data_IF_679548254856
#
_entry.id   IF_679548254856
#
_cell.length_a   1.000
_cell.length_b   1.000
_cell.length_c   1.000
_cell.angle_alpha   90.00
_cell.angle_beta   90.00
_cell.angle_gamma   90.00
#
_symmetry.space_group_name_H-M   'P 1'
#
loop_
_entity.id
_entity.type
_entity.pdbx_description
1 polymer ?
#
# COMPACT_ATOMS: atom_id res chain seq x y z
N UNK A 1 9.58 -10.82 3.36
CA UNK A 1 9.40 -11.59 4.14
C UNK A 1 8.49 -12.58 3.71
N UNK A 2 8.40 -13.83 3.47
CA UNK A 2 7.83 -15.23 2.68
C UNK A 2 7.11 -16.11 3.43
N UNK A 3 6.04 -15.63 4.62
CA UNK A 3 5.23 -16.54 4.95
C UNK A 3 4.24 -17.36 4.20
N UNK A 4 3.77 -16.17 3.45
CA UNK A 4 2.38 -17.43 2.30
C UNK A 4 1.20 -17.37 2.71
N UNK A 5 1.22 -17.14 4.25
CA UNK A 5 -0.36 -17.50 4.74
C UNK A 5 -1.27 -16.53 4.12
N UNK A 6 -2.36 -16.88 3.91
CA UNK A 6 -3.45 -16.14 3.15
C UNK A 6 -4.05 -14.81 3.90
N UNK A 7 -4.07 -14.05 3.45
CA UNK A 7 -4.65 -13.04 4.34
C UNK A 7 -5.91 -12.35 4.25
N UNK A 8 -6.19 -12.18 5.52
CA UNK A 8 -8.17 -12.33 5.27
C UNK A 8 -8.69 -11.26 5.05
N UNK A 9 -9.25 -11.16 3.83
CA UNK A 9 -9.84 -9.26 2.95
C UNK A 9 -11.00 -8.83 3.75
N UNK A 10 -10.70 -8.56 4.84
CA UNK A 10 -12.63 -8.57 5.73
C UNK A 10 -12.65 -6.82 6.00
N UNK A 11 -11.67 -6.69 6.00
CA UNK A 11 -11.93 -4.33 6.60
C UNK A 11 -10.92 -3.74 5.94
N UNK A 12 -9.35 -4.57 7.05
CA UNK A 12 -8.61 -3.90 6.41
C UNK A 12 -7.35 -4.81 6.72
N UNK A 13 -6.28 -4.02 6.39
CA UNK A 13 -4.96 -5.21 6.40
C UNK A 13 -3.84 -4.48 6.96
N UNK A 14 -2.83 -5.31 7.26
CA UNK A 14 -1.30 -4.32 7.91
C UNK A 14 -0.16 -4.66 6.84
N UNK A 15 -0.48 -3.35 6.12
CA UNK A 15 1.24 -3.17 5.49
C UNK A 15 2.12 -2.35 6.53
N UNK A 16 3.29 -3.15 6.03
CA UNK A 16 5.01 -2.50 7.11
C UNK A 16 5.94 -2.68 5.95
N UNK A 17 5.95 -1.23 5.96
CA UNK A 17 7.01 -0.88 4.70
C UNK A 17 8.10 -1.77 4.79
N UNK A 18 8.63 -1.98 5.96
CA UNK A 18 10.36 -2.16 5.74
C UNK A 18 10.06 -4.14 5.64
N UNK A 19 9.06 -4.48 5.68
CA UNK A 19 8.78 -5.75 5.30
C UNK A 19 8.37 -6.39 3.90
N UNK A 20 8.29 -5.09 2.97
CA UNK A 20 7.40 -4.66 2.05
C UNK A 20 6.22 -5.06 1.36
N UNK A 21 5.33 -5.11 2.23
CA UNK A 21 4.07 -5.41 1.79
C UNK A 21 3.18 -5.57 3.28
N UNK A 22 2.09 -6.80 2.95
CA UNK A 22 0.89 -6.80 3.81
C UNK A 22 1.63 -8.41 4.82
N UNK A 23 0.68 -7.68 6.47
CA UNK A 23 1.26 -8.77 6.91
C UNK A 23 0.09 -9.57 7.65
N UNK A 24 0.07 -11.22 7.57
CA UNK A 24 -0.32 -11.78 7.89
C UNK A 24 -1.10 -11.62 10.19
N UNK A 25 -2.06 -11.77 10.39
CA UNK A 25 -1.84 -11.58 11.96
C UNK A 25 -0.32 -12.26 12.84
N UNK A 26 -0.14 -13.53 11.89
CA UNK A 26 1.53 -13.72 13.15
C UNK A 26 2.51 -12.87 12.86
N UNK A 27 2.25 -12.44 11.45
CA UNK A 27 3.95 -12.08 11.25
C UNK A 27 3.35 -10.35 11.94
N UNK A 28 2.03 -9.80 12.19
CA UNK A 28 1.95 -8.68 12.66
C UNK A 28 2.46 -8.83 14.17
N UNK A 29 2.07 -9.61 14.44
CA UNK A 29 2.90 -9.71 15.96
C UNK A 29 4.34 -9.66 16.24
N UNK A 30 5.22 -9.61 15.09
CA UNK A 30 6.48 -9.91 14.91
C UNK A 30 6.94 -8.53 14.59
N UNK A 31 6.27 -7.89 14.12
CA UNK A 31 6.55 -6.42 12.85
C UNK A 31 5.50 -5.61 12.96
N UNK A 32 6.19 -4.71 14.59
CA UNK A 32 4.48 -4.00 15.07
C UNK A 32 4.93 -2.39 14.37
N UNK A 33 5.39 -2.25 12.94
CA UNK A 33 5.69 -0.94 12.51
C UNK A 33 5.30 -1.15 11.34
N UNK A 34 3.74 -1.01 11.32
CA UNK A 34 2.87 -0.57 9.66
C UNK A 34 1.88 -0.10 10.35
N UNK A 35 1.48 -0.11 9.01
CA UNK A 35 -0.20 0.88 9.01
C UNK A 35 -1.31 -0.31 8.87
N UNK A 36 -2.70 0.51 9.21
CA UNK A 36 -3.69 -0.31 8.91
C UNK A 36 -4.00 0.48 7.55
N UNK A 37 -4.08 -0.43 6.20
CA UNK A 37 -4.83 -0.08 5.15
C UNK A 37 -6.27 -0.81 4.38
N UNK A 38 -6.94 -0.14 4.39
CA UNK A 38 -8.15 -0.67 3.07
C UNK A 38 -8.16 -1.82 2.58
N UNK A 39 -8.85 -3.14 2.96
CA UNK A 39 -8.49 -4.50 1.62
C UNK A 39 -8.99 -3.87 0.65
N UNK A 40 -9.45 -2.86 0.20
CA UNK A 40 -10.40 -2.35 -1.43
C UNK A 40 -8.63 -1.43 -2.04
N UNK A 41 -7.82 -1.46 -1.06
CA UNK A 41 -7.15 -0.06 -1.46
C UNK A 41 -5.82 -1.37 -2.10
N UNK A 42 -5.57 -2.22 -1.39
CA UNK A 42 -4.78 -3.30 -1.33
C UNK A 42 -5.09 -4.12 -2.34
N UNK A 43 -5.93 -4.34 -2.63
CA UNK A 43 -7.03 -5.38 -4.10
C UNK A 43 -6.51 -4.25 -5.24
N UNK A 44 -6.89 -3.41 -5.30
CA UNK A 44 -6.60 -2.47 -6.20
C UNK A 44 -5.23 -2.33 -6.34
N UNK A 45 -4.27 -1.72 -5.39
CA UNK A 45 -2.93 -1.83 -5.51
C UNK A 45 -2.24 -2.89 -6.29
N UNK A 46 -2.80 -4.23 -5.88
CA UNK A 46 -2.29 -5.33 -6.53
C UNK A 46 -2.30 -5.87 -7.97
N UNK A 47 -3.83 -5.07 -8.52
CA UNK A 47 -3.93 -4.85 -9.97
C UNK A 47 -3.30 -4.18 -10.80
N UNK A 48 -2.70 -2.90 -9.96
CA UNK A 48 -2.17 -2.08 -11.16
C UNK A 48 -0.31 -2.98 -11.29
N UNK A 49 -0.15 -3.47 -10.50
CA UNK A 49 1.02 -4.02 -10.70
C UNK A 49 1.06 -4.75 -11.64
N UNK A 50 0.24 -5.81 -11.84
CA UNK A 50 0.13 -6.40 -13.23
C UNK A 50 -0.52 -6.11 -14.26
N UNK A 51 -0.89 -4.49 -14.53
CA UNK A 51 -1.60 -3.29 -15.70
C UNK A 51 -0.17 -3.13 -16.28
N UNK A 52 -0.21 -2.94 -17.40
CA UNK A 52 0.88 -2.50 -18.44
C UNK A 52 -0.06 -1.13 -18.63
N UNK A 53 0.93 -0.14 -17.84
CA UNK A 53 0.86 1.27 -17.87
C UNK A 53 0.75 1.65 -19.20
N UNK A 54 1.21 0.86 -20.20
CA UNK A 54 0.78 1.73 -21.66
C UNK A 54 -0.62 1.08 -21.94
N UNK A 55 -1.07 0.59 -21.62
CA UNK A 55 -2.73 0.28 -22.12
C UNK A 55 -3.68 0.28 -21.11
N UNK A 56 -2.87 1.00 -20.12
CA UNK A 56 -4.46 1.84 -19.03
C UNK A 56 -5.26 2.73 -19.40
N UNK A 57 -6.24 2.04 -20.44
CA UNK A 57 -7.45 2.86 -20.41
C UNK A 57 -8.20 3.04 -18.78
N UNK A 58 -8.23 4.51 -18.71
CA UNK A 58 -8.88 5.01 -17.65
C UNK A 58 -9.44 3.86 -16.70
N UNK A 59 -8.98 3.48 -15.68
CA UNK A 59 -9.34 2.99 -14.22
C UNK A 59 -10.12 3.62 -13.57
N UNK A 60 -11.33 3.76 -13.94
CA UNK A 60 -12.20 4.40 -12.86
C UNK A 60 -12.03 4.14 -11.45
N UNK A 61 -11.13 4.39 -10.56
CA UNK A 61 -11.20 4.59 -9.21
C UNK A 61 -11.88 5.22 -8.31
N UNK A 62 -12.52 4.83 -7.41
CA UNK A 62 -13.11 5.75 -6.62
C UNK A 62 -11.84 7.01 -5.89
N UNK A 63 -12.24 8.00 -5.49
CA UNK A 63 -11.18 9.13 -4.74
C UNK A 63 -10.68 8.71 -3.42
N UNK A 64 -11.82 8.14 -2.97
CA UNK A 64 -11.34 7.59 -1.51
C UNK A 64 -10.28 6.19 -1.57
N UNK A 65 -10.38 5.59 -2.71
CA UNK A 65 -9.61 4.02 -2.72
C UNK A 65 -8.06 4.88 -3.01
N UNK A 66 -7.93 5.89 -3.76
CA UNK A 66 -7.02 6.60 -4.64
C UNK A 66 -6.15 6.99 -3.28
N UNK A 67 -7.32 8.25 -2.23
CA UNK A 67 -6.03 8.53 -1.24
C UNK A 67 -6.15 7.98 -0.10
N UNK A 68 -6.61 6.46 0.02
CA UNK A 68 -5.72 5.39 0.92
C UNK A 68 -4.71 4.86 0.17
N UNK A 69 -4.20 4.28 -0.98
CA UNK A 69 -3.33 3.81 -2.01
C UNK A 69 -1.96 5.00 -1.75
N UNK A 70 -2.66 6.46 -1.98
CA UNK A 70 -1.67 7.51 -1.69
C UNK A 70 -1.20 7.50 -0.11
N UNK A 71 -1.67 7.24 0.36
CA UNK A 71 -1.17 7.41 2.09
C UNK A 71 -0.20 6.12 2.05
N UNK A 72 -0.52 4.77 1.66
CA UNK A 72 0.21 3.88 1.64
C UNK A 72 1.78 4.16 0.64
N UNK A 73 1.53 4.75 -0.19
CA UNK A 73 2.71 4.87 -0.69
C UNK A 73 3.56 6.13 -0.21
N UNK A 74 3.01 6.68 0.12
CA UNK A 74 3.50 7.72 0.60
C UNK A 74 4.79 7.32 2.09
N UNK A 75 3.87 6.89 2.85
CA UNK A 75 4.35 5.72 3.91
C UNK A 75 5.65 4.71 3.53
N UNK A 76 5.43 4.30 2.06
CA UNK A 76 6.43 3.25 1.94
C UNK A 76 7.69 4.09 1.71
N UNK A 77 7.54 5.52 0.84
CA UNK A 77 8.51 6.13 0.27
C UNK A 77 9.34 6.88 1.42
N UNK A 78 8.94 7.03 2.56
CA UNK A 78 9.03 8.21 3.82
C UNK A 78 10.13 6.66 4.12
N UNK A 79 9.65 5.83 4.49
CA UNK A 79 9.90 4.22 5.05
C UNK A 79 11.44 3.78 4.43
N UNK A 80 11.54 4.14 2.97
CA UNK A 80 12.77 3.68 2.22
C UNK A 80 13.87 4.72 2.21
N UNK A 81 13.06 5.98 2.41
CA UNK A 81 14.48 7.35 2.22
C UNK A 81 14.85 7.56 3.72
N UNK A 82 14.38 6.98 4.67
CA UNK A 82 14.66 7.40 5.98
C UNK A 82 14.47 8.85 6.67
N UNK A 83 13.71 9.67 5.48
CA UNK A 83 13.37 10.93 5.62
C UNK A 83 12.00 11.23 4.64
N UNK A 84 11.40 12.79 4.82
CA UNK A 84 10.38 12.62 3.75
C UNK A 84 10.77 13.59 2.40
N UNK A 85 10.10 13.46 1.59
CA UNK A 85 10.69 13.34 0.09
C UNK A 85 10.04 15.65 0.24
N UNK A 86 11.07 16.41 0.31
CA UNK A 86 10.72 18.23 0.28
C UNK A 86 9.83 18.07 -1.17
N UNK A 87 10.18 17.54 -2.35
CA UNK A 87 9.07 17.80 -3.68
C UNK A 87 7.57 17.12 -3.38
N UNK A 88 7.16 16.91 -2.41
CA UNK A 88 5.85 16.09 -1.92
C UNK A 88 4.89 17.65 -2.26
N UNK A 89 5.70 18.60 -1.58
CA UNK A 89 4.97 20.17 -2.02
C UNK A 89 4.46 20.38 -3.90
N UNK A 90 5.57 19.68 -4.35
CA UNK A 90 5.30 20.65 -5.77
C UNK A 90 3.96 19.81 -6.66
N UNK A 91 4.14 18.31 -6.01
CA UNK A 91 3.53 17.97 -6.90
C UNK A 91 1.65 18.16 -6.56
N UNK A 92 1.19 18.42 -7.32
CA UNK A 92 -0.39 18.90 -6.77
C UNK A 92 -1.27 17.45 -7.75
N UNK A 93 -2.01 17.07 -7.04
CA UNK A 93 -2.88 16.14 -7.52
C UNK A 93 -3.88 16.42 -7.61
#
# INVERSE_FOLDING_TARGET
MNCKNSIPQISGVYFNAREGGILCRRCQVKFKNGIVVPAGAISIAGRFVDINLQRLERVRIQSSICVEIEKMLRYYINSLLNKGLNSWKYIKI
#
